data_IF_405181276989
#
_entry.id   IF_405181276989
#
_cell.length_a   1.000
_cell.length_b   1.000
_cell.length_c   1.000
_cell.angle_alpha   90.00
_cell.angle_beta   90.00
_cell.angle_gamma   90.00
#
_symmetry.space_group_name_H-M   'P 1'
#
loop_
_entity.id
_entity.type
_entity.pdbx_description
1 polymer ?
#
# COMPACT_ATOMS: atom_id res chain seq x y z
N UNK A 1 29.63 -6.50 19.26
CA UNK A 1 29.93 -7.89 18.28
C UNK A 1 28.70 -8.85 19.64
N UNK A 2 27.33 -8.25 19.22
CA UNK A 2 26.51 -9.07 19.92
C UNK A 2 25.66 -9.51 18.87
N UNK A 3 25.77 -9.48 17.24
CA UNK A 3 24.72 -9.39 16.32
C UNK A 3 25.57 -10.73 15.92
N UNK A 4 24.26 -12.14 15.68
CA UNK A 4 24.72 -13.10 15.48
C UNK A 4 24.61 -13.39 13.84
N UNK A 5 25.51 -13.73 13.07
CA UNK A 5 25.20 -13.51 11.36
C UNK A 5 24.07 -13.84 11.43
N UNK A 6 23.19 -13.37 10.56
CA UNK A 6 21.40 -13.80 10.43
C UNK A 6 21.17 -14.03 8.88
N UNK A 7 22.24 -13.99 7.62
CA UNK A 7 21.91 -13.96 6.29
C UNK A 7 21.33 -15.36 6.17
N UNK A 8 21.56 -16.57 6.40
CA UNK A 8 20.96 -17.70 6.99
C UNK A 8 19.59 -18.01 7.02
N UNK A 9 19.35 -17.28 8.11
CA UNK A 9 17.63 -16.95 8.49
C UNK A 9 16.87 -16.02 7.45
N UNK A 10 17.69 -14.72 7.10
CA UNK A 10 16.67 -14.38 6.27
C UNK A 10 16.79 -14.83 5.07
N UNK A 11 17.46 -15.62 3.95
CA UNK A 11 17.08 -15.95 3.40
C UNK A 11 16.12 -17.16 3.27
N UNK A 12 15.64 -18.11 4.06
CA UNK A 12 14.72 -19.06 4.64
C UNK A 12 13.76 -18.76 4.58
N UNK A 13 13.50 -17.19 5.19
CA UNK A 13 12.31 -16.74 6.05
C UNK A 13 11.76 -15.92 4.05
N UNK A 14 12.44 -15.66 3.55
CA UNK A 14 12.06 -14.89 2.17
C UNK A 14 12.18 -15.91 1.07
N UNK A 15 12.15 -17.20 1.36
CA UNK A 15 12.72 -17.95 0.40
C UNK A 15 11.46 -17.98 -0.86
N UNK A 16 10.15 -17.93 -0.11
CA UNK A 16 8.90 -18.05 -1.30
C UNK A 16 9.07 -16.67 -1.87
N UNK A 17 9.36 -15.52 -1.57
CA UNK A 17 9.13 -14.12 -2.60
C UNK A 17 10.39 -13.12 -2.38
N UNK A 18 11.49 -13.72 -2.15
CA UNK A 18 12.70 -13.22 -2.70
C UNK A 18 12.99 -13.83 -3.97
N UNK A 19 13.85 -13.24 -4.91
CA UNK A 19 13.88 -13.82 -6.85
C UNK A 19 15.33 -13.45 -6.46
N UNK A 20 16.25 -12.45 -6.19
CA UNK A 20 17.43 -12.42 -5.83
C UNK A 20 17.85 -12.24 -4.56
N UNK A 21 19.25 -12.03 -4.45
CA UNK A 21 20.26 -11.76 -3.27
C UNK A 21 19.67 -10.00 -2.81
N UNK A 22 18.95 -9.34 -3.71
CA UNK A 22 19.17 -7.80 -3.47
C UNK A 22 17.64 -7.80 -2.84
N UNK A 23 16.65 -8.80 -2.80
CA UNK A 23 15.71 -9.00 -2.46
C UNK A 23 15.43 -9.38 -0.95
N UNK A 24 16.59 -10.10 -0.32
CA UNK A 24 16.68 -10.79 0.83
C UNK A 24 17.72 -9.66 1.62
N UNK A 25 18.18 -8.46 1.11
CA UNK A 25 18.69 -7.50 1.68
C UNK A 25 17.79 -6.27 2.06
N UNK A 26 16.35 -6.15 0.59
CA UNK A 26 15.50 -5.34 0.81
C UNK A 26 14.67 -5.47 2.27
N UNK A 27 14.14 -6.56 1.95
CA UNK A 27 13.76 -7.80 3.61
C UNK A 27 14.73 -7.28 4.75
N UNK A 28 15.91 -7.18 4.81
CA UNK A 28 16.71 -7.50 5.93
C UNK A 28 16.66 -5.97 6.32
N UNK A 29 16.54 -5.10 6.03
CA UNK A 29 16.46 -3.64 5.93
C UNK A 29 15.10 -3.11 6.74
N UNK A 30 13.96 -3.65 5.95
CA UNK A 30 12.71 -3.43 6.59
C UNK A 30 11.53 -4.88 6.51
N UNK A 31 11.68 -5.73 7.58
CA UNK A 31 11.60 -7.44 7.52
C UNK A 31 9.55 -6.83 7.11
N UNK A 32 9.08 -6.01 7.63
CA UNK A 32 7.47 -5.67 7.49
C UNK A 32 6.98 -4.89 6.22
N UNK A 33 7.89 -4.51 5.72
CA UNK A 33 7.72 -3.66 4.31
C UNK A 33 7.92 -4.38 3.75
N UNK A 34 8.90 -5.22 3.22
CA UNK A 34 9.79 -5.57 1.94
C UNK A 34 8.94 -6.66 1.67
N UNK A 35 8.16 -7.91 2.97
CA UNK A 35 7.44 -8.71 2.91
C UNK A 35 6.81 -8.56 2.16
N UNK A 36 5.30 -7.63 2.60
CA UNK A 36 4.65 -7.03 1.79
C UNK A 36 4.74 -6.37 0.60
N UNK A 37 5.97 -5.30 -0.02
CA UNK A 37 6.04 -5.38 -1.12
C UNK A 37 6.86 -6.04 -2.35
N UNK A 38 7.49 -7.17 -1.82
CA UNK A 38 7.91 -8.18 -2.32
C UNK A 38 6.78 -9.25 -3.17
N UNK A 39 5.79 -9.15 -1.72
CA UNK A 39 4.68 -10.10 -2.08
C UNK A 39 3.83 -9.31 -3.10
N UNK A 40 3.39 -8.19 -3.37
CA UNK A 40 2.65 -6.95 -4.18
C UNK A 40 3.23 -7.64 -5.49
N UNK A 41 5.00 -6.97 -5.72
CA UNK A 41 5.61 -7.10 -6.74
C UNK A 41 5.39 -8.36 -7.43
N UNK A 42 5.83 -9.81 -6.86
CA UNK A 42 5.61 -11.06 -7.45
C UNK A 42 4.17 -11.11 -8.05
N UNK A 43 2.77 -10.52 -7.44
CA UNK A 43 1.24 -11.08 -7.72
C UNK A 43 1.43 -9.89 -8.43
N UNK A 44 2.22 -8.80 -9.07
CA UNK A 44 1.73 -7.76 -10.02
C UNK A 44 0.53 -6.74 -9.38
N UNK A 45 0.31 -6.65 -8.07
CA UNK A 45 -0.33 -6.11 -7.49
C UNK A 45 -0.13 -4.75 -6.80
N UNK A 46 1.70 -4.26 -6.93
CA UNK A 46 2.06 -3.05 -6.49
C UNK A 46 0.57 -1.77 -6.99
N UNK A 47 0.53 -1.11 -5.94
CA UNK A 47 -0.27 0.03 -6.04
C UNK A 47 0.39 1.25 -5.47
N UNK A 48 1.33 1.80 -6.35
CA UNK A 48 1.81 3.14 -6.08
C UNK A 48 0.55 4.40 -5.95
N UNK A 49 0.66 5.36 -4.70
CA UNK A 49 -0.07 6.49 -4.49
C UNK A 49 0.33 7.35 -6.19
N UNK A 50 -0.89 7.53 -6.28
CA UNK A 50 -0.97 8.38 -7.66
C UNK A 50 -0.73 9.76 -7.16
N UNK A 51 -0.18 10.15 -8.72
CA UNK A 51 0.21 11.65 -8.74
C UNK A 51 -1.18 12.51 -8.75
N UNK A 52 -1.23 13.50 -7.43
CA UNK A 52 -2.50 14.66 -7.62
C UNK A 52 -1.74 15.32 -8.76
N UNK A 53 -2.73 15.61 -9.37
CA UNK A 53 -3.12 17.11 -10.37
C UNK A 53 -3.09 18.34 -9.17
N UNK A 54 -2.52 19.42 -9.68
CA UNK A 54 -2.56 20.38 -8.29
C UNK A 54 -4.16 21.37 -8.42
N UNK A 55 -4.92 21.10 -9.56
CA UNK A 55 -6.27 21.10 -9.47
C UNK A 55 -6.84 20.27 -8.63
N UNK A 56 -6.64 18.70 -8.49
CA UNK A 56 -6.99 17.99 -7.69
C UNK A 56 -7.26 18.27 -6.36
N UNK A 57 -6.01 18.70 -5.57
CA UNK A 57 -5.93 18.92 -4.63
C UNK A 57 -6.57 20.25 -3.67
N UNK A 58 -6.93 21.07 -4.94
CA UNK A 58 -7.68 22.85 -4.66
C UNK A 58 -8.69 22.16 -3.76
N UNK A 59 -8.80 22.87 -2.61
CA UNK A 59 -9.77 22.22 -1.33
C UNK A 59 -11.24 23.06 -1.76
N UNK A 60 -11.36 23.73 -2.55
CA UNK A 60 -12.22 25.00 -2.76
C UNK A 60 -13.53 24.17 -2.82
N UNK A 61 -13.41 22.98 -3.58
CA UNK A 61 -15.07 22.41 -3.69
C UNK A 61 -15.39 21.78 -2.61
N UNK A 62 -14.46 21.06 -1.80
CA UNK A 62 -14.83 20.30 -0.33
C UNK A 62 -15.80 20.99 0.52
N UNK A 63 -15.61 22.75 0.67
CA UNK A 63 -15.46 23.41 1.97
C UNK A 63 -17.11 23.27 1.19
N UNK A 64 -18.00 23.43 -0.30
CA UNK A 64 -19.09 23.73 -0.45
C UNK A 64 -19.96 22.58 -0.52
N UNK A 65 -19.41 21.19 -0.29
CA UNK A 65 -20.38 20.07 -0.62
C UNK A 65 -20.72 19.48 0.28
N UNK A 66 -22.59 19.80 0.41
CA UNK A 66 -23.64 19.03 1.30
C UNK A 66 -22.90 18.01 1.97
N UNK A 67 -23.64 17.22 2.94
CA UNK A 67 -23.06 16.27 3.60
C UNK A 67 -24.41 15.22 3.95
N UNK A 68 -25.63 16.02 3.70
CA UNK A 68 -27.09 15.76 3.74
C UNK A 68 -27.73 16.00 2.63
N UNK A 69 -28.50 15.19 2.71
CA UNK A 69 -29.55 14.96 1.48
C UNK A 69 -30.64 14.24 1.43
N UNK A 70 -31.97 14.53 0.49
CA UNK A 70 -33.19 13.56 0.56
C UNK A 70 -32.80 13.02 -1.19
N UNK A 71 -33.14 12.12 -1.07
CA UNK A 71 -33.02 11.25 -2.49
C UNK A 71 -34.10 10.20 -2.77
N UNK A 72 -34.89 10.93 -3.92
CA UNK A 72 -36.63 10.42 -3.95
C UNK A 72 -36.44 9.76 -5.21
N UNK A 73 -36.85 8.03 -5.17
CA UNK A 73 -36.56 7.38 -6.20
C UNK A 73 -38.32 6.81 -6.35
N UNK A 74 -38.86 6.36 -7.00
CA UNK A 74 -39.92 5.44 -7.50
C UNK A 74 -41.30 5.87 -6.55
N UNK A 75 -41.48 7.46 -5.76
CA UNK A 75 -42.38 8.08 -5.27
C UNK A 75 -42.13 7.56 -3.61
N UNK A 76 -40.89 7.15 -3.11
CA UNK A 76 -39.97 6.86 -1.78
C UNK A 76 -39.31 7.82 -1.47
N UNK A 77 -38.99 8.54 -0.76
CA UNK A 77 -38.07 9.47 -0.06
C UNK A 77 -36.55 8.83 0.68
N UNK A 78 -35.52 8.35 0.30
CA UNK A 78 -34.39 8.02 1.71
C UNK A 78 -33.39 9.03 1.85
N UNK A 79 -32.99 9.42 3.56
CA UNK A 79 -32.67 10.22 3.96
C UNK A 79 -31.38 9.74 4.29
#
# INVERSE_FOLDING_TARGET
DLLEPEMARLQAETERIAKNEEDVLTFAMFPDIGKTFLQERNAGSLKPEALLSKEDVATSSSRYAPNEFKITLHGETFH
#
